data_IF_444343330563
#
_entry.id   IF_444343330563
#
_cell.length_a   1.000
_cell.length_b   1.000
_cell.length_c   1.000
_cell.angle_alpha   90.00
_cell.angle_beta   90.00
_cell.angle_gamma   90.00
#
_symmetry.space_group_name_H-M   'P 1'
#
loop_
_entity.id
_entity.type
_entity.pdbx_description
1 polymer ?
#
# COMPACT_ATOMS: atom_id res chain seq x y z
N UNK A 1 21.81 -30.03 -23.67
CA UNK A 1 20.57 -29.15 -23.61
C UNK A 1 20.25 -29.52 -22.10
N UNK A 2 20.33 -31.09 -21.58
CA UNK A 2 19.78 -31.52 -20.75
C UNK A 2 20.57 -31.33 -19.09
N UNK A 3 21.76 -31.06 -19.37
CA UNK A 3 22.66 -30.99 -18.24
C UNK A 3 21.82 -29.65 -17.34
N UNK A 4 21.51 -28.27 -18.08
CA UNK A 4 21.15 -27.15 -18.05
C UNK A 4 20.08 -26.80 -17.55
N UNK A 5 19.08 -27.83 -18.16
CA UNK A 5 17.87 -27.70 -17.38
C UNK A 5 17.56 -28.68 -15.74
N UNK A 6 18.48 -29.96 -15.97
CA UNK A 6 18.08 -30.54 -14.58
C UNK A 6 19.13 -29.98 -13.33
N UNK A 7 20.59 -28.92 -13.44
CA UNK A 7 20.74 -28.11 -12.47
C UNK A 7 19.72 -27.19 -12.15
N UNK A 8 18.61 -26.43 -13.28
CA UNK A 8 18.19 -25.18 -12.83
C UNK A 8 16.64 -25.97 -12.26
N UNK A 9 16.75 -27.08 -12.40
CA UNK A 9 15.59 -28.13 -11.87
C UNK A 9 15.85 -27.94 -10.47
N UNK A 10 17.16 -28.73 -10.14
CA UNK A 10 17.90 -28.80 -8.44
C UNK A 10 17.92 -27.57 -8.40
N UNK A 11 18.24 -26.45 -8.60
CA UNK A 11 18.21 -25.20 -7.82
C UNK A 11 16.47 -25.04 -7.51
N UNK A 12 15.93 -25.11 -8.31
CA UNK A 12 14.31 -24.71 -8.10
C UNK A 12 13.89 -25.37 -6.88
N UNK A 13 13.47 -26.56 -6.73
CA UNK A 13 13.73 -27.78 -5.31
C UNK A 13 14.65 -27.23 -4.32
N UNK A 14 15.85 -27.12 -4.43
CA UNK A 14 16.30 -26.14 -3.30
C UNK A 14 15.99 -25.13 -2.94
N UNK A 15 15.26 -24.23 -3.67
CA UNK A 15 14.80 -23.30 -3.23
C UNK A 15 13.10 -23.31 -2.64
N UNK A 16 12.14 -24.04 -3.13
CA UNK A 16 11.24 -24.76 -2.55
C UNK A 16 11.29 -24.82 -0.92
N UNK A 17 12.44 -25.21 -0.42
CA UNK A 17 12.63 -25.77 0.55
C UNK A 17 13.64 -24.75 1.60
N UNK A 18 13.95 -23.56 0.75
CA UNK A 18 13.96 -22.41 2.24
C UNK A 18 12.92 -21.57 2.26
N UNK A 19 12.36 -21.98 3.63
CA UNK A 19 11.31 -20.97 4.16
C UNK A 19 11.92 -20.50 5.17
N UNK A 20 10.92 -19.00 5.44
CA UNK A 20 11.05 -18.00 6.64
C UNK A 20 11.14 -18.77 7.91
N UNK A 21 10.46 -19.65 7.92
CA UNK A 21 9.99 -20.97 9.30
C UNK A 21 11.27 -21.70 9.56
N UNK A 22 11.51 -22.67 8.56
CA UNK A 22 12.33 -23.84 9.15
C UNK A 22 14.10 -23.27 8.94
N UNK A 23 14.54 -22.20 7.93
CA UNK A 23 15.87 -21.67 8.42
C UNK A 23 15.73 -20.27 8.24
N UNK A 24 15.27 -19.60 8.85
CA UNK A 24 15.68 -18.15 9.53
C UNK A 24 17.03 -17.25 8.75
N UNK A 25 17.71 -17.49 9.61
CA UNK A 25 19.12 -16.80 9.35
C UNK A 25 19.23 -16.95 8.04
N UNK A 26 19.34 -18.49 7.31
CA UNK A 26 19.96 -18.56 5.64
C UNK A 26 18.71 -17.70 4.93
N UNK A 27 18.00 -17.50 5.48
CA UNK A 27 17.16 -16.95 4.64
C UNK A 27 17.23 -15.61 4.50
N UNK A 28 17.08 -15.15 5.80
CA UNK A 28 17.62 -13.33 5.99
C UNK A 28 18.60 -13.16 5.55
N UNK A 29 20.09 -14.40 5.89
CA UNK A 29 21.80 -13.99 4.87
C UNK A 29 21.29 -14.14 3.32
N UNK A 30 20.58 -14.87 3.17
CA UNK A 30 20.40 -14.49 1.40
C UNK A 30 19.43 -13.38 0.74
N UNK A 31 19.01 -13.26 1.35
CA UNK A 31 18.08 -12.17 0.99
C UNK A 31 19.23 -11.34 1.34
N UNK A 32 19.67 -10.39 2.17
CA UNK A 32 20.82 -9.37 2.30
C UNK A 32 21.82 -9.66 1.23
N UNK A 33 22.10 -10.90 1.07
CA UNK A 33 23.36 -11.04 -0.35
C UNK A 33 22.56 -10.19 -1.61
N UNK A 34 21.50 -10.68 -2.15
CA UNK A 34 21.06 -11.07 -2.86
C UNK A 34 20.33 -9.37 -2.85
N UNK A 35 19.91 -8.50 -2.09
CA UNK A 35 19.52 -7.57 -1.98
C UNK A 35 20.80 -6.45 -2.16
N UNK A 36 22.04 -6.53 -1.60
CA UNK A 36 22.88 -5.97 -2.14
C UNK A 36 23.44 -6.21 -3.63
N UNK A 37 23.66 -8.04 -4.03
CA UNK A 37 23.31 -7.42 -5.43
C UNK A 37 22.66 -6.66 -6.28
N UNK A 38 21.42 -6.99 -6.04
CA UNK A 38 20.63 -6.06 -6.71
C UNK A 38 20.99 -4.67 -6.47
N UNK A 39 21.35 -3.86 -5.61
CA UNK A 39 21.43 -2.47 -5.51
C UNK A 39 22.75 -2.30 -6.15
N UNK A 40 24.17 -3.37 -5.58
CA UNK A 40 24.98 -2.99 -6.76
C UNK A 40 25.15 -3.05 -8.41
N UNK A 41 24.03 -3.67 -8.64
CA UNK A 41 23.79 -4.40 -10.09
C UNK A 41 23.06 -3.08 -10.70
N UNK A 42 22.08 -2.79 -9.74
CA UNK A 42 21.44 -0.90 -10.06
C UNK A 42 22.03 -0.14 -10.48
N UNK A 43 23.07 -0.44 -8.91
CA UNK A 43 23.80 1.41 -8.95
C UNK A 43 24.81 1.45 -10.43
N UNK A 44 25.24 0.23 -10.90
CA UNK A 44 26.10 0.00 -11.92
C UNK A 44 25.37 0.02 -13.48
N UNK A 45 24.50 0.11 -13.51
CA UNK A 45 23.15 0.47 -14.46
C UNK A 45 23.21 1.03 -14.33
N UNK A 46 22.81 2.55 -13.44
CA UNK A 46 22.63 3.40 -13.61
C UNK A 46 23.31 4.72 -13.62
N UNK A 47 24.53 4.39 -13.64
CA UNK A 47 25.77 5.10 -13.03
C UNK A 47 25.89 6.63 -13.74
N UNK A 48 24.94 6.69 -14.56
CA UNK A 48 24.37 7.75 -15.41
C UNK A 48 23.98 8.69 -15.00
N UNK A 49 22.48 8.17 -14.47
CA UNK A 49 21.32 8.96 -13.41
C UNK A 49 21.73 9.16 -12.06
N UNK A 50 23.24 8.63 -11.43
CA UNK A 50 23.17 9.04 -9.99
C UNK A 50 23.71 10.57 -9.47
N UNK A 51 24.21 10.86 -10.89
CA UNK A 51 24.68 12.44 -10.70
C UNK A 51 22.83 12.99 -10.22
N UNK A 52 22.19 12.79 -11.19
CA UNK A 52 20.63 13.68 -11.07
C UNK A 52 20.16 13.42 -9.64
N UNK A 53 20.44 11.88 -9.46
CA UNK A 53 19.62 11.84 -8.35
C UNK A 53 20.48 12.26 -6.87
N UNK A 54 22.09 12.32 -7.09
CA UNK A 54 22.55 13.15 -5.96
C UNK A 54 21.98 14.62 -6.00
N UNK A 55 21.87 15.27 -6.84
CA UNK A 55 21.72 16.71 -7.75
C UNK A 55 20.04 17.05 -6.83
N UNK A 56 19.05 15.57 -7.06
CA UNK A 56 17.52 15.70 -6.73
C UNK A 56 17.71 15.69 -5.39
N UNK A 57 18.50 14.88 -4.31
CA UNK A 57 18.36 14.89 -2.95
C UNK A 57 19.35 16.45 -2.32
N UNK A 58 20.13 16.55 -3.10
CA UNK A 58 20.82 18.26 -2.42
C UNK A 58 19.09 19.20 -2.51
N UNK A 59 18.69 19.56 -4.02
CA UNK A 59 17.94 20.44 -4.30
C UNK A 59 16.58 20.53 -3.28
N UNK A 60 16.09 18.68 -2.41
CA UNK A 60 14.89 18.22 -1.76
C UNK A 60 15.51 19.05 -0.65
N UNK A 61 16.41 18.71 0.50
CA UNK A 61 17.28 19.04 1.84
C UNK A 61 17.54 20.77 1.30
N UNK A 62 17.66 20.49 0.32
CA UNK A 62 17.72 23.01 0.09
C UNK A 62 16.54 22.94 0.61
N UNK A 63 15.20 22.53 -0.02
CA UNK A 63 13.96 23.31 0.03
C UNK A 63 12.99 22.71 1.77
N UNK A 64 13.91 21.54 1.81
CA UNK A 64 13.49 21.57 3.00
C UNK A 64 13.99 22.81 4.62
N UNK A 65 15.41 23.44 3.94
CA UNK A 65 16.07 24.44 4.89
C UNK A 65 15.40 25.54 4.83
N UNK A 66 14.69 25.65 3.69
CA UNK A 66 13.96 27.17 3.21
C UNK A 66 12.90 27.09 3.67
N UNK A 67 12.23 26.08 4.02
CA UNK A 67 10.60 26.11 4.57
C UNK A 67 9.96 26.86 5.18
N UNK A 68 10.89 27.37 6.25
CA UNK A 68 10.81 28.40 7.54
C UNK A 68 10.65 30.03 7.00
N UNK A 69 11.08 30.07 5.84
CA UNK A 69 11.56 31.60 5.42
C UNK A 69 10.16 31.87 4.44
N UNK A 70 9.49 31.28 3.66
CA UNK A 70 8.36 30.98 3.01
C UNK A 70 7.31 30.38 3.04
N UNK A 71 6.60 31.69 3.53
CA UNK A 71 4.92 30.85 4.51
C UNK A 71 4.49 29.81 3.12
N UNK A 72 4.14 30.68 1.91
CA UNK A 72 3.22 29.85 0.57
C UNK A 72 4.57 28.47 0.56
N UNK A 73 5.80 28.33 0.49
CA UNK A 73 6.25 26.91 0.57
C UNK A 73 6.11 26.04 1.58
N UNK A 74 5.54 26.71 2.83
CA UNK A 74 5.54 25.73 4.01
C UNK A 74 3.98 25.15 3.86
N UNK A 75 3.27 25.71 3.45
CA UNK A 75 1.80 25.31 2.76
C UNK A 75 1.68 24.57 1.85
N UNK A 76 2.27 24.34 0.96
CA UNK A 76 2.96 23.90 -0.14
C UNK A 76 3.58 22.07 0.16
N UNK A 77 4.21 22.73 1.21
CA UNK A 77 5.39 21.57 1.60
C UNK A 77 4.26 20.48 2.30
N UNK A 78 3.37 21.07 2.97
CA UNK A 78 2.77 20.34 4.37
C UNK A 78 1.78 19.91 3.56
N UNK A 79 1.15 19.89 2.43
CA UNK A 79 0.29 19.32 1.30
C UNK A 79 0.57 18.18 0.60
N UNK A 80 2.12 17.96 0.09
CA UNK A 80 2.90 16.89 -0.28
C UNK A 80 3.28 15.95 0.90
N UNK A 81 3.62 16.33 2.00
CA UNK A 81 3.73 15.72 3.21
C UNK A 81 2.58 14.92 3.82
N UNK A 82 1.27 15.46 3.57
CA UNK A 82 0.02 14.72 3.65
C UNK A 82 -0.08 13.76 2.64
N UNK A 83 -0.04 14.29 1.79
CA UNK A 83 -0.70 13.26 0.21
C UNK A 83 0.51 11.73 0.53
N UNK A 84 1.46 12.23 1.11
CA UNK A 84 2.92 11.40 0.86
C UNK A 84 2.78 10.39 2.18
N UNK A 85 2.39 11.13 3.61
CA UNK A 85 1.82 10.03 5.06
C UNK A 85 1.01 9.37 4.68
N UNK A 86 -0.22 9.86 4.16
CA UNK A 86 -1.47 9.10 3.82
C UNK A 86 -1.30 8.22 2.21
N UNK A 87 -0.83 8.40 1.76
CA UNK A 87 -0.70 7.12 0.36
C UNK A 87 0.38 6.41 0.83
N UNK A 88 1.58 6.53 1.73
CA UNK A 88 2.42 5.25 2.37
C UNK A 88 1.77 4.56 3.17
N UNK A 89 0.84 5.47 4.02
CA UNK A 89 0.17 4.25 4.67
C UNK A 89 -0.65 3.58 4.05
N UNK A 90 -1.65 3.86 3.17
CA UNK A 90 -2.33 3.33 2.38
C UNK A 90 -1.57 1.83 1.89
N UNK A 91 -0.22 2.49 0.99
CA UNK A 91 0.46 1.18 0.46
C UNK A 91 1.22 -0.36 1.91
N UNK A 92 1.62 0.37 2.85
CA UNK A 92 2.31 0.06 3.86
C UNK A 92 0.87 -1.14 4.19
N UNK A 93 -0.52 -0.60 4.51
CA UNK A 93 -1.40 -1.44 5.09
C UNK A 93 -1.72 -2.30 4.06
N UNK A 94 -1.29 -2.45 2.60
CA UNK A 94 -1.33 -3.78 1.62
C UNK A 94 -0.40 -4.90 1.18
N UNK A 95 1.05 -4.06 1.69
CA UNK A 95 1.86 -5.06 1.01
C UNK A 95 2.38 -6.44 2.13
N UNK A 96 1.57 -6.41 2.93
CA UNK A 96 1.13 -8.03 3.64
C UNK A 96 1.38 -8.25 5.15
N UNK A 97 0.82 -7.79 5.92
CA UNK A 97 0.60 -8.60 7.10
C UNK A 97 -1.16 -9.27 7.39
N UNK A 98 -1.63 -9.07 5.77
CA UNK A 98 -2.75 -9.34 6.52
C UNK A 98 -4.00 -8.84 7.00
N UNK A 99 -3.52 -7.33 7.67
CA UNK A 99 -4.56 -6.84 8.54
C UNK A 99 -4.93 -5.31 7.86
N UNK A 100 -5.00 -4.81 6.45
CA UNK A 100 -5.45 -3.74 6.01
C UNK A 100 -6.55 -3.12 6.51
N UNK A 101 -7.69 -3.82 6.98
CA UNK A 101 -8.47 -2.90 7.71
C UNK A 101 -8.03 -2.48 9.14
N UNK A 102 -7.31 -3.03 9.73
CA UNK A 102 -6.63 -2.69 10.90
C UNK A 102 -5.89 -1.39 10.70
N UNK A 103 -5.08 -1.12 9.64
CA UNK A 103 -4.10 -0.39 9.69
C UNK A 103 -5.33 1.34 9.80
N UNK A 104 -6.29 0.77 8.58
CA UNK A 104 -7.21 1.93 8.53
C UNK A 104 -8.26 2.21 10.34
N UNK A 105 -8.44 1.61 10.22
CA UNK A 105 -9.17 1.52 12.16
C UNK A 105 -8.07 1.84 12.46
N UNK A 106 -6.60 2.18 12.65
CA UNK A 106 -5.61 2.62 13.68
C UNK A 106 -5.50 4.17 13.22
N UNK A 107 -5.13 4.57 12.30
CA UNK A 107 -4.56 5.66 11.85
C UNK A 107 -5.79 6.47 11.00
N UNK A 108 -6.65 5.75 10.02
CA UNK A 108 -7.38 6.89 9.18
C UNK A 108 -8.66 7.31 10.26
N UNK A 109 -9.08 6.11 10.80
CA UNK A 109 -10.48 6.94 12.09
C UNK A 109 -10.31 7.32 12.98
N UNK A 110 -8.89 7.26 13.93
CA UNK A 110 -8.89 8.15 14.74
C UNK A 110 -8.73 9.63 14.36
N UNK A 111 -8.04 9.35 12.68
CA UNK A 111 -7.89 10.88 11.99
C UNK A 111 -9.24 11.71 11.88
N UNK A 112 -10.53 11.00 11.63
CA UNK A 112 -11.52 11.22 11.68
C UNK A 112 -12.28 11.73 12.44
N UNK A 113 -12.10 10.52 13.45
CA UNK A 113 -12.90 10.92 15.04
C UNK A 113 -12.01 12.19 15.64
N UNK A 114 -10.78 12.64 15.83
CA UNK A 114 -10.17 13.76 15.90
C UNK A 114 -10.94 15.16 14.81
N UNK A 115 -11.42 14.87 13.55
CA UNK A 115 -11.81 15.88 12.76
C UNK A 115 -13.26 16.59 13.37
N UNK A 116 -13.92 15.73 13.34
CA UNK A 116 -15.47 15.07 13.86
C UNK A 116 -15.98 15.79 14.83
N UNK A 117 -14.56 15.84 16.41
CA UNK A 117 -14.81 16.14 17.59
C UNK A 117 -13.96 17.59 17.55
N UNK A 118 -13.11 17.88 16.84
CA UNK A 118 -12.48 19.06 16.74
C UNK A 118 -13.69 20.01 16.22
N UNK A 119 -14.05 19.60 14.92
CA UNK A 119 -15.52 20.67 14.87
C UNK A 119 -16.66 20.91 15.57
N UNK A 120 -16.75 20.10 16.66
CA UNK A 120 -17.78 19.97 17.72
C UNK A 120 -17.18 21.16 18.41
N UNK A 121 -16.27 20.94 18.54
CA UNK A 121 -15.47 21.81 20.08
C UNK A 121 -15.20 23.42 19.50
N UNK A 122 -14.92 23.38 18.34
CA UNK A 122 -14.30 24.73 17.63
C UNK A 122 -16.22 25.25 17.15
N UNK A 123 -17.01 24.84 17.09
CA UNK A 123 -17.74 24.69 16.15
C UNK A 123 -18.18 25.54 15.10
N UNK A 124 -17.16 25.62 14.19
CA UNK A 124 -16.71 25.52 12.70
C UNK A 124 -15.49 24.27 12.46
N UNK A 125 -15.81 24.63 11.20
CA UNK A 125 -14.61 23.43 10.22
C UNK A 125 -13.30 24.40 9.69
N UNK A 126 -13.00 25.38 10.20
CA UNK A 126 -12.13 26.32 9.94
C UNK A 126 -10.88 26.06 11.03
N UNK A 127 -10.34 24.54 11.07
CA UNK A 127 -8.97 24.15 11.65
C UNK A 127 -8.28 23.46 10.66
N UNK A 128 -7.03 23.20 10.66
CA UNK A 128 -5.83 22.82 9.93
C UNK A 128 -5.70 21.49 10.35
N UNK A 129 -6.65 20.25 9.73
CA UNK A 129 -6.49 19.53 10.11
C UNK A 129 -5.25 18.20 9.08
N UNK A 130 -4.14 19.32 8.79
CA UNK A 130 -2.61 18.76 7.71
C UNK A 130 -1.86 18.72 9.11
N UNK A 131 -1.55 19.32 10.15
CA UNK A 131 -1.17 19.17 11.18
C UNK A 131 -0.80 17.92 12.10
N UNK A 132 -0.17 17.44 12.59
CA UNK A 132 0.49 16.61 13.24
C UNK A 132 0.32 14.91 13.07
N UNK A 133 0.16 14.96 11.62
CA UNK A 133 0.38 13.53 11.07
C UNK A 133 1.39 13.10 11.08
N UNK A 134 2.76 13.37 11.83
CA UNK A 134 3.90 13.05 11.92
C UNK A 134 4.10 13.06 13.56
N UNK A 135 3.49 13.80 14.37
CA UNK A 135 3.76 14.07 15.82
C UNK A 135 3.18 12.96 16.38
N UNK A 136 3.12 13.01 17.70
CA UNK A 136 2.58 12.35 18.81
C UNK A 136 1.02 12.33 18.22
N UNK A 137 0.33 10.68 18.14
CA UNK A 137 -0.93 10.78 17.85
C UNK A 137 -1.57 11.59 19.07
N UNK A 138 -2.78 12.20 18.67
CA UNK A 138 -3.72 13.56 19.35
C UNK A 138 -4.11 12.40 20.44
N UNK A 139 -3.92 12.33 21.96
CA UNK A 139 -4.74 11.61 22.42
C UNK A 139 -6.11 12.15 22.66
N UNK A 140 -6.94 11.53 23.48
CA UNK A 140 -8.81 11.77 23.90
C UNK A 140 -8.66 12.69 24.15
N UNK A 141 -9.17 14.21 23.68
CA UNK A 141 -9.24 15.26 24.42
C UNK A 141 -8.10 16.55 23.91
N UNK A 142 -7.52 16.43 23.03
CA UNK A 142 -6.80 17.38 22.47
C UNK A 142 -7.01 17.24 20.83
N UNK A 143 -6.96 18.97 20.48
CA UNK A 143 -7.85 19.12 19.46
C UNK A 143 -6.90 19.93 18.71
N UNK A 144 -7.44 19.98 17.46
CA UNK A 144 -6.81 20.26 16.33
C UNK A 144 -6.57 22.13 16.86
N UNK A 145 -5.79 23.08 16.74
CA UNK A 145 -6.09 24.55 16.84
C UNK A 145 -7.37 25.36 15.87
N UNK A 146 -8.28 25.52 16.52
CA UNK A 146 -9.45 26.55 15.98
C UNK A 146 -8.81 27.25 15.35
N UNK A 147 -8.78 27.71 14.52
CA UNK A 147 -8.94 29.07 13.47
C UNK A 147 -9.63 30.40 13.65
N UNK A 148 -10.74 29.90 13.75
CA UNK A 148 -12.49 30.81 13.84
C UNK A 148 -13.16 29.91 14.97
N UNK A 149 -13.92 30.50 15.67
CA UNK A 149 -14.85 29.72 16.65
C UNK A 149 -16.31 30.59 16.24
N UNK A 150 -17.23 29.65 16.10
CA UNK A 150 -18.78 29.69 15.99
C UNK A 150 -19.17 30.45 15.11
N UNK A 151 -18.48 29.79 14.27
CA UNK A 151 -18.90 29.83 12.86
C UNK A 151 -20.26 29.46 12.46
N UNK A 152 -21.12 28.82 12.90
CA UNK A 152 -22.25 28.07 13.24
C UNK A 152 -22.80 27.23 11.82
N UNK A 153 -21.92 27.02 11.03
CA UNK A 153 -22.07 26.52 9.23
C UNK A 153 -21.39 25.27 9.69
N UNK A 154 -21.92 24.56 10.25
CA UNK A 154 -21.08 22.81 10.41
C UNK A 154 -22.30 22.01 9.79
N UNK A 155 -21.87 21.67 8.64
CA UNK A 155 -23.36 20.60 8.24
C UNK A 155 -22.67 19.34 7.68
N UNK A 156 -23.21 18.07 7.75
CA UNK A 156 -22.71 16.92 7.56
C UNK A 156 -21.99 17.10 6.41
N UNK A 157 -22.61 17.48 4.99
CA UNK A 157 -21.82 17.57 3.36
C UNK A 157 -20.74 18.56 3.99
N UNK A 158 -20.60 19.27 4.08
CA UNK A 158 -19.14 20.12 4.67
C UNK A 158 -17.87 19.15 5.93
N UNK A 159 -18.74 18.59 6.61
CA UNK A 159 -17.87 17.91 7.37
C UNK A 159 -16.93 16.84 6.50
N UNK A 160 -18.12 15.77 6.02
CA UNK A 160 -17.64 14.93 4.77
C UNK A 160 -17.02 15.21 3.22
N UNK A 161 -17.06 16.97 3.08
CA UNK A 161 -15.83 17.59 2.32
C UNK A 161 -14.91 17.28 2.67
N UNK A 162 -14.63 17.49 3.60
CA UNK A 162 -13.39 17.58 4.92
C UNK A 162 -12.77 16.32 4.73
N UNK A 163 -13.07 15.25 5.35
CA UNK A 163 -12.19 14.27 5.52
C UNK A 163 -12.38 13.41 4.13
N UNK A 164 -13.17 13.46 3.17
CA UNK A 164 -13.32 12.75 1.89
C UNK A 164 -11.39 12.31 1.20
N UNK A 165 -10.49 13.77 1.19
CA UNK A 165 -9.43 13.67 0.50
C UNK A 165 -8.42 12.92 1.38
N UNK A 166 -8.66 12.50 2.81
CA UNK A 166 -7.51 11.38 3.27
C UNK A 166 -8.27 10.52 3.10
N UNK A 167 -9.29 9.97 2.86
CA UNK A 167 -9.90 8.66 2.55
C UNK A 167 -9.01 8.13 1.30
N UNK A 168 -9.64 9.07 0.54
CA UNK A 168 -9.72 8.92 -1.26
C UNK A 168 -8.13 8.59 -1.42
N UNK A 169 -7.12 9.36 -0.42
CA UNK A 169 -5.78 9.28 -1.04
C UNK A 169 -5.24 8.07 -0.27
N UNK A 170 -5.89 7.52 1.02
CA UNK A 170 -5.43 6.31 1.60
C UNK A 170 -5.98 5.17 0.44
N UNK A 171 -7.10 5.46 -0.11
CA UNK A 171 -7.67 4.07 -0.57
C UNK A 171 -6.59 4.21 -1.55
N UNK A 172 -6.51 4.82 -2.37
CA UNK A 172 -5.47 5.11 -3.94
C UNK A 172 -4.27 4.27 -3.13
N UNK A 173 -3.49 4.62 -1.93
CA UNK A 173 -2.13 4.19 -1.22
C UNK A 173 -2.70 2.75 -1.39
N UNK A 174 -3.72 2.08 -0.82
CA UNK A 174 -3.72 0.47 -0.71
C UNK A 174 -4.35 0.06 -2.50
N UNK A 175 -4.91 0.33 -2.97
CA UNK A 175 -4.57 -0.16 -4.29
C UNK A 175 -3.38 -0.30 -5.31
N UNK A 176 -2.12 0.59 -4.65
CA UNK A 176 -1.42 0.79 -5.47
C UNK A 176 -0.21 -0.56 -5.27
N UNK A 177 -0.38 -0.57 -3.22
CA UNK A 177 0.60 -1.80 -2.65
C UNK A 177 -0.16 -3.28 -2.99
N UNK A 178 -1.10 -3.16 -3.51
CA UNK A 178 -1.81 -4.49 -4.31
C UNK A 178 -1.07 -4.95 -5.47
N UNK A 179 -0.28 -4.10 -6.03
CA UNK A 179 0.06 -3.92 -7.40
C UNK A 179 0.92 -4.79 -7.71
N UNK A 180 1.97 -4.51 -7.11
CA UNK A 180 3.15 -5.65 -7.28
C UNK A 180 3.01 -6.76 -6.98
N UNK A 181 2.31 -7.51 -6.19
CA UNK A 181 2.03 -9.58 -5.85
C UNK A 181 1.23 -9.85 -7.00
N UNK A 182 -0.19 -8.62 -7.38
CA UNK A 182 -0.55 -8.95 -8.59
C UNK A 182 -0.04 -8.89 -9.82
N UNK A 183 0.99 -8.11 -10.05
CA UNK A 183 1.94 -8.05 -11.32
C UNK A 183 2.47 -9.53 -11.97
N UNK A 184 3.05 -9.85 -10.33
CA UNK A 184 3.92 -11.11 -10.39
C UNK A 184 3.15 -12.62 -10.39
N UNK A 185 1.74 -12.41 -10.27
CA UNK A 185 0.70 -13.72 -10.07
C UNK A 185 -0.01 -13.86 -11.67
N UNK A 186 0.79 -12.18 -12.04
CA UNK A 186 -0.53 -12.45 -13.87
C UNK A 186 0.75 -12.45 -14.57
N UNK A 187 2.25 -12.09 -14.43
CA UNK A 187 3.59 -12.86 -15.51
C UNK A 187 3.62 -13.99 -15.15
N UNK A 188 3.56 -14.90 -13.70
CA UNK A 188 3.61 -16.15 -13.40
C UNK A 188 2.73 -16.85 -14.19
N UNK A 189 1.17 -16.34 -14.20
CA UNK A 189 -0.19 -17.43 -15.21
C UNK A 189 0.29 -16.86 -16.72
N UNK A 190 1.19 -16.18 -17.30
CA UNK A 190 1.48 -15.86 -18.58
C UNK A 190 2.43 -16.72 -18.87
N UNK A 191 3.62 -16.79 -17.81
CA UNK A 191 4.51 -17.21 -18.66
C UNK A 191 4.66 -19.04 -18.33
N UNK A 192 3.40 -19.89 -18.04
CA UNK A 192 2.89 -21.26 -17.70
C UNK A 192 4.06 -21.66 -16.83
N UNK A 193 4.21 -20.86 -15.71
CA UNK A 193 5.32 -20.65 -14.65
C UNK A 193 3.85 -21.41 -13.77
N UNK A 194 4.03 -22.75 -13.73
CA UNK A 194 3.10 -23.91 -12.67
C UNK A 194 2.94 -22.51 -11.47
N UNK A 195 2.06 -21.71 -11.26
CA UNK A 195 1.91 -21.58 -9.58
C UNK A 195 0.77 -22.67 -9.24
N UNK A 196 1.05 -22.61 -7.94
CA UNK A 196 0.65 -24.35 -7.40
C UNK A 196 -1.17 -24.24 -7.31
N UNK A 197 -1.41 -22.72 -6.84
CA UNK A 197 -2.64 -22.48 -7.06
C UNK A 197 -3.68 -22.18 -8.34
N UNK A 198 -2.87 -22.26 -9.21
CA UNK A 198 -3.66 -22.16 -10.64
C UNK A 198 -4.22 -23.35 -11.24
N UNK A 199 -3.24 -24.37 -10.29
CA UNK A 199 -3.89 -26.01 -10.50
C UNK A 199 -4.92 -26.45 -9.92
N UNK A 200 -4.51 -26.14 -8.42
CA UNK A 200 -6.06 -26.31 -7.74
C UNK A 200 -6.87 -25.63 -7.63
N UNK A 201 -6.93 -24.24 -8.64
CA UNK A 201 -8.49 -24.32 -8.99
C UNK A 201 -8.63 -24.51 -10.84
N UNK A 202 -8.05 -24.89 -10.99
CA UNK A 202 -8.44 -26.19 -12.36
C UNK A 202 -8.85 -27.57 -11.82
N UNK A 203 -8.62 -28.14 -10.90
CA UNK A 203 -9.20 -29.14 -10.40
C UNK A 203 -10.11 -29.07 -9.66
N UNK A 204 -10.45 -27.65 -9.20
CA UNK A 204 -11.75 -27.57 -8.58
C UNK A 204 -12.74 -27.29 -9.76
N UNK A 205 -12.35 -26.81 -10.63
CA UNK A 205 -13.33 -26.43 -12.15
C UNK A 205 -13.90 -27.75 -12.47
N UNK A 206 -12.62 -28.86 -12.46
CA UNK A 206 -12.55 -30.06 -13.40
C UNK A 206 -13.73 -31.01 -12.43
N UNK A 207 -13.94 -30.70 -11.27
CA UNK A 207 -14.79 -31.55 -10.26
C UNK A 207 -15.82 -31.15 -10.10
N UNK A 208 -15.69 -30.05 -11.28
CA UNK A 208 -17.32 -29.35 -10.89
C UNK A 208 -18.21 -29.06 -9.62
N UNK A 209 -17.25 -28.79 -8.37
CA UNK A 209 -17.66 -28.26 -7.04
C UNK A 209 -18.74 -26.69 -7.43
N UNK A 210 -19.81 -26.72 -7.00
CA UNK A 210 -20.35 -25.46 -7.59
C UNK A 210 -20.45 -24.47 -6.23
N UNK A 211 -19.64 -23.91 -5.77
CA UNK A 211 -19.44 -23.40 -4.64
C UNK A 211 -19.75 -21.98 -5.04
N UNK A 212 -20.43 -20.87 -4.38
CA UNK A 212 -20.35 -19.45 -4.56
C UNK A 212 -19.11 -18.92 -4.60
N UNK A 213 -18.42 -19.44 -3.54
CA UNK A 213 -16.47 -18.85 -4.03
C UNK A 213 -16.19 -19.27 -5.35
N UNK A 214 -16.39 -20.07 -5.80
CA UNK A 214 -16.04 -20.47 -7.28
C UNK A 214 -16.92 -19.85 -8.04
N UNK A 215 -18.33 -19.42 -8.42
CA UNK A 215 -18.71 -18.21 -9.02
C UNK A 215 -18.20 -17.09 -9.25
N UNK A 216 -18.00 -16.49 -7.98
CA UNK A 216 -17.18 -15.14 -7.99
C UNK A 216 -15.84 -14.93 -7.98
N UNK A 217 -15.35 -16.36 -8.05
CA UNK A 217 -13.88 -16.17 -8.79
C UNK A 217 -13.65 -16.13 -10.28
N UNK A 218 -14.64 -16.84 -10.95
CA UNK A 218 -14.64 -16.91 -12.48
C UNK A 218 -15.43 -15.56 -12.76
N UNK A 219 -16.21 -14.98 -12.29
CA UNK A 219 -16.76 -13.81 -12.39
C UNK A 219 -15.52 -12.60 -12.21
N UNK A 220 -14.88 -12.61 -11.48
CA UNK A 220 -13.86 -12.04 -10.82
C UNK A 220 -12.37 -12.15 -12.20
N UNK A 221 -12.35 -13.09 -12.24
CA UNK A 221 -11.94 -13.41 -13.65
C UNK A 221 -11.47 -12.54 -15.26
N UNK A 222 -13.39 -13.19 -14.96
CA UNK A 222 -13.62 -12.57 -16.29
C UNK A 222 -13.91 -11.19 -16.42
N UNK A 223 -14.07 -10.31 -15.29
CA UNK A 223 -14.17 -8.80 -15.33
C UNK A 223 -12.98 -8.19 -15.42
N UNK A 224 -11.54 -9.26 -14.70
CA UNK A 224 -10.58 -8.70 -15.18
C UNK A 224 -10.16 -8.82 -16.61
N UNK A 225 -10.65 -9.93 -17.19
CA UNK A 225 -10.24 -10.17 -18.48
C UNK A 225 -10.87 -9.08 -19.63
N UNK A 226 -11.76 -8.17 -19.16
CA UNK A 226 -12.75 -7.33 -20.27
C UNK A 226 -12.34 -6.23 -19.76
N UNK A 227 -11.71 -6.01 -18.98
CA UNK A 227 -11.45 -4.57 -18.76
C UNK A 227 -10.06 -3.67 -17.86
N UNK A 228 -9.23 -4.93 -17.62
CA UNK A 228 -7.64 -5.15 -18.09
C UNK A 228 -7.33 -4.17 -16.51
N UNK A 229 -6.59 -3.15 -16.28
CA UNK A 229 -5.80 -2.61 -15.41
C UNK A 229 -6.50 -2.27 -14.26
N UNK A 230 -8.17 -1.53 -14.77
CA UNK A 230 -9.16 -0.41 -14.12
C UNK A 230 -9.95 -1.78 -13.28
N UNK A 231 -10.34 -2.94 -13.82
CA UNK A 231 -10.89 -3.60 -12.66
C UNK A 231 -9.82 -4.22 -11.26
N UNK A 232 -8.82 -4.07 -11.77
CA UNK A 232 -8.04 -4.90 -10.60
C UNK A 232 -7.75 -3.52 -9.58
N UNK A 233 -7.74 -2.26 -10.13
CA UNK A 233 -7.84 -1.23 -9.26
C UNK A 233 -9.13 -0.82 -8.49
N UNK A 234 -10.03 -1.10 -9.01
CA UNK A 234 -11.85 -1.14 -8.33
C UNK A 234 -11.81 -2.41 -7.44
N UNK A 235 -11.37 -3.18 -7.53
CA UNK A 235 -11.11 -4.54 -7.00
C UNK A 235 -10.40 -4.36 -5.44
N UNK A 236 -9.50 -3.86 -5.70
CA UNK A 236 -8.09 -3.57 -4.59
C UNK A 236 -8.77 -2.47 -3.84
N UNK A 237 -9.36 -1.54 -4.50
CA UNK A 237 -10.11 -0.37 -3.53
C UNK A 237 -11.25 -0.61 -2.77
N UNK A 238 -11.74 -1.90 -2.86
CA UNK A 238 -12.88 -2.55 -2.13
C UNK A 238 -11.62 -3.18 -0.45
N UNK A 239 -12.11 -2.77 0.84
CA UNK A 239 -11.19 -4.04 1.53
C UNK A 239 -11.28 -5.14 1.81
N UNK A 240 -10.62 -5.72 1.55
CA UNK A 240 -10.79 -7.10 1.30
C UNK A 240 -10.68 -7.88 3.09
N UNK A 241 -12.03 -7.92 3.32
CA UNK A 241 -11.88 -8.41 4.92
C UNK A 241 -12.25 -10.19 4.95
N UNK A 242 -11.68 -10.69 3.44
CA UNK A 242 -11.73 -12.28 3.43
C UNK A 242 -10.36 -12.73 3.55
N UNK A 243 -9.97 -13.46 4.52
CA UNK A 243 -8.98 -13.62 4.88
C UNK A 243 -8.70 -14.75 4.12
N UNK A 244 -7.73 -14.68 3.08
CA UNK A 244 -7.18 -15.95 2.53
C UNK A 244 -6.81 -17.02 3.87
N UNK A 245 -7.81 -17.93 3.90
CA UNK A 245 -7.82 -19.20 4.46
C UNK A 245 -6.62 -20.02 4.21
N UNK A 246 -5.45 -19.60 4.74
CA UNK A 246 -4.03 -20.22 4.98
C UNK A 246 -4.58 -21.13 6.16
N UNK A 247 -5.15 -21.66 6.25
CA UNK A 247 -5.41 -23.17 7.28
C UNK A 247 -5.16 -24.58 6.37
N UNK A 248 -3.56 -24.56 6.71
CA UNK A 248 -3.08 -26.17 6.46
C UNK A 248 -3.62 -26.83 7.51
N UNK A 249 -4.71 -27.86 7.38
CA UNK A 249 -3.94 -29.25 7.71
C UNK A 249 -3.79 -30.47 7.10
#
# INVERSE_FOLDING_TARGET
MDSYEAKKKELYLKRKDINLYYHPIKTIKLFFLELRNIIANTYKKNKKYNKLIFLGIILVLFLFKIRYKYDYLSNFLIYIECITWWLSLGILSSIGLGCGMHSGVLFLFPHIYFICSTSEYCNSLNFDSRVNMWGSLLTPGNYFECITKNDGNITLSRLFMKIYPYCLVWGIGTALGELPPYLTSYYASKSKLSDDDYEEFEKDIKEGKRNIIIAMKIWMIDFIKKHGSISVFLLSCWPNGIPSMRVKT
#
